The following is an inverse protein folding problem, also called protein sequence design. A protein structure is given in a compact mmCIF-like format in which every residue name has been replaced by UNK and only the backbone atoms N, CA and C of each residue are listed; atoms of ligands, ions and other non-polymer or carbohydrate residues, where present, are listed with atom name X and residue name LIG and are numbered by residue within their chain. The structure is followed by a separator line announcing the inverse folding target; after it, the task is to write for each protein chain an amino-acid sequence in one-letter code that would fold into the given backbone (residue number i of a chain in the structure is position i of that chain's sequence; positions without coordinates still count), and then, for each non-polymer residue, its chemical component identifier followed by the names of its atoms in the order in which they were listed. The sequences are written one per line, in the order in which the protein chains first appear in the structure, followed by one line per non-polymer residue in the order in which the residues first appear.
data_IF_167251595349
#
_entry.id   IF_167251595349
#
_cell.length_a   1.000
_cell.length_b   1.000
_cell.length_c   1.000
_cell.angle_alpha   90.00
_cell.angle_beta   90.00
_cell.angle_gamma   90.00
#
_symmetry.space_group_name_H-M   'P 1'
#
loop_
_entity.id
_entity.type
_entity.pdbx_description
1 polymer ?
#
# COMPACT_ATOMS: atom_id res chain seq x y z
N UNK A 1 12.53 -17.39 16.26
CA UNK A 1 11.76 -18.16 14.33
C UNK A 1 11.18 -17.00 13.80
N UNK A 2 11.32 -17.12 12.54
CA UNK A 2 10.03 -16.44 11.41
C UNK A 2 10.00 -14.83 11.70
N UNK A 3 10.62 -14.12 11.98
CA UNK A 3 10.57 -12.70 12.08
C UNK A 3 10.42 -12.06 11.14
N UNK A 4 11.64 -12.44 10.48
CA UNK A 4 11.60 -12.07 8.69
C UNK A 4 10.76 -12.61 7.17
N UNK A 5 9.33 -13.15 7.42
CA UNK A 5 8.84 -13.68 6.44
C UNK A 5 7.47 -12.54 6.95
N UNK A 6 6.88 -12.64 7.72
CA UNK A 6 5.98 -11.05 7.97
C UNK A 6 6.52 -9.61 7.09
N UNK A 7 7.75 -9.51 7.87
CA UNK A 7 8.04 -8.36 7.11
C UNK A 7 8.71 -8.09 5.91
N UNK A 8 8.93 -9.31 5.42
CA UNK A 8 9.24 -9.42 3.78
C UNK A 8 7.74 -9.39 3.01
N UNK A 9 6.44 -9.88 3.82
CA UNK A 9 4.95 -9.36 3.20
C UNK A 9 4.72 -8.13 3.26
N UNK A 10 5.39 -7.39 4.06
CA UNK A 10 5.10 -6.18 4.44
C UNK A 10 5.86 -5.17 3.51
N UNK A 11 6.94 -5.58 3.24
CA UNK A 11 7.40 -4.52 2.26
C UNK A 11 7.62 -4.60 1.21
N UNK A 12 7.65 -6.21 0.57
CA UNK A 12 7.49 -6.22 -0.92
C UNK A 12 5.62 -5.79 -1.64
N UNK A 13 4.47 -5.73 -1.36
CA UNK A 13 3.54 -5.20 -1.68
C UNK A 13 3.80 -3.44 -1.66
N UNK A 14 4.54 -3.04 -0.60
CA UNK A 14 4.77 -1.64 -0.69
C UNK A 14 5.40 -1.01 -1.42
N UNK A 15 6.49 -1.77 -2.10
CA UNK A 15 7.42 -1.26 -3.28
C UNK A 15 6.87 -1.85 -4.60
N UNK A 16 6.41 -2.89 -4.70
CA UNK A 16 5.29 -3.13 -5.89
C UNK A 16 4.37 -1.54 -6.02
N UNK A 17 3.83 -1.12 -4.91
CA UNK A 17 2.50 -0.35 -5.28
C UNK A 17 3.39 1.24 -6.01
N UNK A 18 4.56 1.29 -4.91
CA UNK A 18 5.43 2.61 -5.18
C UNK A 18 5.92 2.35 -6.78
N UNK A 19 6.37 1.27 -7.06
CA UNK A 19 7.14 1.19 -8.58
C UNK A 19 5.84 1.14 -9.76
N UNK A 20 4.80 0.73 -9.10
CA UNK A 20 3.83 0.93 -9.89
C UNK A 20 3.46 2.16 -10.43
N UNK A 21 3.07 2.64 -8.99
CA UNK A 21 2.85 4.27 -8.90
C UNK A 21 3.42 4.94 -10.08
N UNK A 22 4.89 5.08 -10.38
CA UNK A 22 5.90 5.85 -10.48
C UNK A 22 5.51 5.47 -11.87
N UNK A 23 5.77 4.03 -12.55
CA UNK A 23 5.27 3.58 -13.53
C UNK A 23 4.12 3.95 -14.12
N UNK A 24 3.40 4.09 -14.29
CA UNK A 24 1.84 4.80 -14.37
C UNK A 24 1.90 6.21 -14.67
N UNK A 25 2.89 7.05 -13.65
CA UNK A 25 3.73 8.58 -13.52
C UNK A 25 4.62 8.69 -15.19
N UNK A 26 5.24 7.90 -14.76
CA UNK A 26 6.33 7.79 -16.61
C UNK A 26 5.13 7.54 -18.03
N UNK A 27 4.32 7.13 -17.72
CA UNK A 27 3.48 7.14 -19.16
C UNK A 27 2.41 7.98 -19.16
N UNK A 28 2.27 9.28 -18.64
CA UNK A 28 1.85 10.08 -19.08
C UNK A 28 0.32 10.38 -18.90
N UNK A 29 0.22 8.99 -18.81
CA UNK A 29 -1.49 8.87 -17.98
C UNK A 29 -2.43 9.59 -17.78
N UNK A 30 -3.87 9.56 -17.83
CA UNK A 30 -4.63 10.86 -17.18
C UNK A 30 -5.19 10.42 -15.73
N UNK A 31 -5.10 11.78 -14.67
CA UNK A 31 -5.07 11.70 -13.99
C UNK A 31 -5.99 11.04 -12.82
N UNK A 32 -7.16 9.97 -13.43
CA UNK A 32 -7.83 8.93 -13.15
C UNK A 32 -6.71 7.81 -13.02
N UNK A 33 -6.37 7.44 -14.16
CA UNK A 33 -5.48 5.85 -14.23
C UNK A 33 -4.22 6.42 -13.21
N UNK A 34 -3.77 7.49 -13.31
CA UNK A 34 -2.50 7.79 -12.21
C UNK A 34 -3.07 7.41 -10.20
N UNK A 35 -4.30 7.94 -10.19
CA UNK A 35 -4.82 7.39 -8.85
C UNK A 35 -5.09 6.17 -8.80
N UNK A 36 -5.61 5.19 -9.81
CA UNK A 36 -6.29 3.63 -9.73
C UNK A 36 -4.73 3.24 -8.64
N UNK A 37 -3.11 3.20 -8.19
CA UNK A 37 -2.47 2.28 -7.58
C UNK A 37 -2.89 2.98 -5.94
N UNK A 38 -3.14 4.36 -5.79
CA UNK A 38 -3.58 4.70 -4.57
C UNK A 38 -4.71 4.83 -4.50
N UNK A 39 -6.04 4.16 -5.04
CA UNK A 39 -6.97 3.64 -4.45
C UNK A 39 -7.19 2.23 -4.10
N UNK A 40 -5.85 1.51 -5.00
CA UNK A 40 -6.27 -0.74 -4.99
C UNK A 40 -5.09 0.19 -3.64
N UNK A 41 -3.84 0.84 -3.22
CA UNK A 41 -3.91 0.78 -1.75
C UNK A 41 -4.25 0.73 -0.57
N UNK A 42 -5.58 1.92 -0.93
CA UNK A 42 -6.70 1.73 0.98
C UNK A 42 -7.25 1.02 0.61
N UNK A 43 -7.49 0.67 -0.66
CA UNK A 43 -8.70 -1.39 -0.70
C UNK A 43 -7.59 -1.86 0.37
N UNK A 44 -6.44 -2.14 0.14
CA UNK A 44 -5.68 -3.59 0.30
C UNK A 44 -5.61 -3.31 1.66
N UNK A 45 -5.27 -2.39 2.26
CA UNK A 45 -5.00 -1.63 3.67
C UNK A 45 -6.15 -1.90 4.51
N UNK A 46 -7.35 -1.29 3.95
CA UNK A 46 -8.38 -1.89 4.72
C UNK A 46 -8.93 -3.33 5.22
N UNK A 47 -8.60 -4.03 3.68
CA UNK A 47 -9.11 -5.71 3.41
C UNK A 47 -7.22 -6.36 5.00
N UNK A 48 -6.56 -5.51 5.01
CA UNK A 48 -5.65 -5.82 5.99
C UNK A 48 -5.51 -5.67 7.41
N UNK A 49 -6.24 -4.59 7.36
CA UNK A 49 -6.75 -4.43 9.01
C UNK A 49 -7.91 -4.72 8.78
N UNK A 50 -8.91 -5.49 8.31
CA UNK A 50 -9.76 -6.42 8.95
C UNK A 50 -9.17 -7.79 8.68
N UNK A 51 -8.32 -8.17 8.37
CA UNK A 51 -7.64 -9.36 8.44
C UNK A 51 -6.44 -9.59 10.10
N UNK A 52 -6.13 -8.49 9.89
CA UNK A 52 -5.18 -8.79 11.52
C UNK A 52 -6.04 -7.97 12.63
N UNK A 53 -7.16 -7.57 12.66
CA UNK A 53 -8.29 -7.25 13.81
C UNK A 53 -9.39 -8.59 14.16
N UNK A 54 -10.01 -9.32 13.07
CA UNK A 54 -11.19 -9.95 13.40
C UNK A 54 -10.62 -11.58 12.95
N UNK A 55 -9.81 -11.52 12.17
CA UNK A 55 -9.58 -12.98 11.65
C UNK A 55 -7.84 -13.51 12.64
N UNK A 56 -6.65 -13.00 12.36
CA UNK A 56 -5.73 -13.37 13.22
C UNK A 56 -5.64 -12.45 14.08
N UNK A 57 -5.16 -13.16 15.67
CA UNK A 57 -5.30 -12.63 16.59
C UNK A 57 -3.98 -13.27 17.33
N UNK A 58 -3.28 -11.90 18.33
CA UNK A 58 -2.14 -11.75 19.05
C UNK A 58 -1.04 -11.55 17.88
N UNK A 59 0.14 -11.42 18.15
CA UNK A 59 1.16 -11.18 17.49
C UNK A 59 1.28 -10.90 15.93
N UNK A 60 1.01 -11.51 15.36
CA UNK A 60 1.03 -11.47 13.91
C UNK A 60 -0.51 -10.32 13.29
N UNK A 61 -1.67 -10.88 14.25
CA UNK A 61 -1.92 -9.85 13.95
C UNK A 61 -1.92 -8.23 14.30
N UNK A 62 -1.66 -8.37 15.04
CA UNK A 62 -0.57 -6.87 15.30
C UNK A 62 0.21 -6.32 14.20
N UNK A 63 1.06 -7.49 13.45
CA UNK A 63 1.72 -7.36 12.05
C UNK A 63 1.07 -6.59 11.02
N UNK A 64 0.06 -7.37 10.63
CA UNK A 64 -0.90 -7.11 9.68
C UNK A 64 -1.72 -5.66 10.05
N UNK A 65 -1.90 -4.86 11.01
CA UNK A 65 -2.41 -4.06 11.64
C UNK A 65 -1.41 -3.18 11.12
N UNK A 66 -0.26 -3.29 11.62
CA UNK A 66 1.07 -2.14 11.68
C UNK A 66 1.20 -2.08 10.05
N UNK A 67 1.42 -2.99 8.99
CA UNK A 67 1.23 -3.08 7.80
C UNK A 67 0.36 -2.33 7.31
N UNK A 68 -0.60 -2.11 7.34
CA UNK A 68 -2.04 -1.68 7.14
C UNK A 68 -1.89 -0.17 7.46
N UNK A 69 -1.61 0.33 8.46
CA UNK A 69 -1.15 1.69 8.70
C UNK A 69 0.00 2.03 7.75
N UNK A 70 0.82 1.70 7.56
CA UNK A 70 2.52 1.92 6.64
C UNK A 70 1.85 1.99 5.22
N UNK A 71 0.63 1.03 4.34
CA UNK A 71 0.14 1.34 3.46
C UNK A 71 -1.02 2.43 2.91
N UNK A 72 -1.62 2.69 3.95
CA UNK A 72 -2.06 4.30 4.44
C UNK A 72 -1.26 5.20 4.39
N UNK A 73 -0.11 5.20 4.72
CA UNK A 73 1.00 6.00 4.91
C UNK A 73 0.90 6.36 3.35
N UNK A 74 1.69 5.16 2.72
CA UNK A 74 2.12 5.06 1.25
C UNK A 74 0.96 5.42 0.17
N UNK A 75 -0.73 4.92 0.60
CA UNK A 75 -1.20 5.48 -0.35
C UNK A 75 -1.58 6.97 -0.12
N UNK A 76 -1.15 7.88 0.64
CA UNK A 76 -1.45 9.34 1.07
C UNK A 76 -0.75 9.91 -0.11
N UNK A 77 0.88 9.42 -0.27
CA UNK A 77 2.26 9.33 -0.50
C UNK A 77 1.71 9.50 -1.93
N UNK A 78 1.22 7.99 -2.52
CA UNK A 78 1.29 7.83 -3.56
C UNK A 78 -0.24 9.09 -4.60
N UNK A 79 -1.11 9.05 -3.83
CA UNK A 79 -2.18 10.35 -3.83
C UNK A 79 -1.53 11.74 -3.88
N UNK A 80 -0.25 11.83 -2.82
CA UNK A 80 -0.28 13.57 -3.61
C UNK A 80 0.96 13.53 -4.85
N UNK A 81 1.77 12.12 -5.09
CA UNK A 81 2.66 11.92 -6.51
C UNK A 81 1.17 12.06 -7.40
N UNK A 82 0.83 11.30 -7.46
CA UNK A 82 -0.65 11.39 -8.47
C UNK A 82 -0.90 12.82 -8.93
N UNK A 83 -1.42 13.28 -7.66
CA UNK A 83 -1.89 14.86 -8.37
C UNK A 83 -1.05 16.06 -8.26
N UNK A 84 0.36 15.67 -8.36
CA UNK A 84 1.45 16.83 -9.00
C UNK A 84 1.26 16.78 -10.23
N UNK A 85 0.95 17.82 -10.87
CA UNK A 85 0.89 18.26 -12.20
C UNK A 85 2.64 17.71 -13.15
N UNK A 86 2.27 17.25 -13.71
CA UNK A 86 3.43 16.53 -15.13
C UNK A 86 4.10 17.70 -15.63
N UNK A 87 4.95 18.04 -14.91
CA UNK A 87 6.07 18.91 -15.69
C UNK A 87 6.65 18.52 -17.24
#
# INVERSE_FOLDING_TARGET
MMIGIPLLIGIVPGLIVLLLTWLFRRMKWRLTVRMIPAILTVIASIILFYIGYVEVRGFEGAAYLFLAIFLILFAIISFVIAKKPLR
#
